data_IF_306492822650
#
_entry.id   IF_306492822650
#
_cell.length_a   1.000
_cell.length_b   1.000
_cell.length_c   1.000
_cell.angle_alpha   90.00
_cell.angle_beta   90.00
_cell.angle_gamma   90.00
#
_symmetry.space_group_name_H-M   'P 1'
#
loop_
_entity.id
_entity.type
_entity.pdbx_description
1 polymer ?
#
# COMPACT_ATOMS: atom_id res chain seq x y z
N UNK A 1 4.80 8.18 1.25
CA UNK A 1 5.89 7.54 0.69
C UNK A 1 6.84 7.25 1.98
N UNK A 2 6.51 7.49 3.07
CA UNK A 2 7.13 7.11 4.39
C UNK A 2 6.85 5.37 4.44
N UNK A 3 5.68 5.10 4.04
CA UNK A 3 5.11 3.30 4.46
C UNK A 3 5.39 2.73 3.56
N UNK A 4 5.94 2.95 1.94
CA UNK A 4 6.49 2.58 1.19
C UNK A 4 8.08 1.71 1.37
N UNK A 5 9.01 2.83 2.02
CA UNK A 5 9.92 2.63 2.42
C UNK A 5 10.48 2.16 3.72
N UNK A 6 9.21 2.02 4.50
CA UNK A 6 9.52 1.03 5.70
C UNK A 6 8.72 -0.38 5.42
N UNK A 7 8.09 -0.68 4.33
CA UNK A 7 8.16 -1.74 4.18
C UNK A 7 9.02 -2.84 3.03
N UNK A 8 9.67 -1.47 2.56
CA UNK A 8 10.99 -1.92 1.72
C UNK A 8 12.00 -2.40 2.65
N UNK A 9 12.28 -1.86 3.44
CA UNK A 9 13.62 -1.86 4.41
C UNK A 9 12.99 -3.30 5.13
N UNK A 10 12.20 -3.55 5.62
CA UNK A 10 10.84 -4.83 6.16
C UNK A 10 11.83 -6.33 5.06
N UNK A 11 10.87 -5.76 3.77
CA UNK A 11 11.11 -6.86 2.84
C UNK A 11 12.52 -7.32 2.97
N UNK A 12 13.69 -6.42 2.56
CA UNK A 12 14.79 -6.47 2.97
C UNK A 12 15.47 -7.20 3.76
N UNK A 13 15.49 -6.76 5.34
CA UNK A 13 15.69 -7.22 6.37
C UNK A 13 15.49 -8.61 6.85
N UNK A 14 14.02 -9.69 6.33
CA UNK A 14 13.29 -10.39 6.37
C UNK A 14 13.99 -11.08 4.69
N UNK A 15 15.39 -11.00 4.00
CA UNK A 15 16.07 -11.37 3.27
C UNK A 15 14.71 -11.78 2.01
N UNK A 16 13.91 -11.65 1.95
CA UNK A 16 12.04 -12.01 1.37
C UNK A 16 12.57 -11.32 -0.39
N UNK A 17 12.64 -11.63 -1.62
CA UNK A 17 12.81 -11.47 -3.22
C UNK A 17 11.64 -10.77 -3.17
N UNK A 18 10.33 -11.57 -3.19
CA UNK A 18 9.07 -10.84 -3.46
C UNK A 18 8.38 -11.71 -2.75
N UNK A 19 7.29 -10.68 -2.44
CA UNK A 19 6.18 -10.82 -1.09
C UNK A 19 4.70 -10.83 -1.60
N UNK A 20 3.98 -11.81 -1.33
CA UNK A 20 2.32 -11.49 -1.54
C UNK A 20 1.72 -10.59 -0.69
N UNK A 21 1.57 -9.19 -1.47
CA UNK A 21 1.01 -7.98 -0.21
C UNK A 21 -0.61 -8.13 -0.77
N UNK A 22 -1.24 -8.21 0.71
CA UNK A 22 -2.22 -7.56 1.14
C UNK A 22 -2.60 -6.46 1.74
N UNK A 23 -3.72 -5.44 1.47
CA UNK A 23 -4.17 -4.20 1.97
C UNK A 23 -5.33 -4.28 2.09
N UNK A 24 -5.58 -3.85 3.25
CA UNK A 24 -7.03 -3.65 3.43
C UNK A 24 -7.05 -2.60 4.45
N UNK A 25 -8.31 -1.47 3.62
CA UNK A 25 -8.90 -0.76 4.32
C UNK A 25 -7.76 0.55 3.86
N UNK A 26 -7.58 1.34 4.68
CA UNK A 26 -6.48 2.35 4.53
C UNK A 26 -5.46 1.54 3.96
N UNK A 27 -4.67 0.44 4.06
CA UNK A 27 -3.79 -0.51 3.50
C UNK A 27 -3.91 -0.75 2.64
N UNK A 28 -5.24 -0.40 1.97
CA UNK A 28 -5.11 -0.72 0.14
C UNK A 28 -4.05 0.18 -0.65
N UNK A 29 -4.80 1.47 -0.30
CA UNK A 29 -3.59 3.08 -0.58
C UNK A 29 -2.38 2.73 -0.45
N UNK A 30 -1.70 2.28 0.97
CA UNK A 30 -0.65 1.93 1.19
C UNK A 30 0.25 0.78 -0.16
N UNK A 31 -0.48 -0.39 -0.04
CA UNK A 31 -0.19 -1.25 -0.97
C UNK A 31 -0.27 -0.88 -2.15
N UNK A 32 -0.87 -0.31 -2.59
CA UNK A 32 -1.22 0.48 -4.11
C UNK A 32 0.43 1.18 -4.51
N UNK A 33 0.40 2.18 -3.30
CA UNK A 33 1.34 2.97 -3.25
C UNK A 33 2.93 2.23 -3.79
N UNK A 34 3.20 1.53 -2.41
CA UNK A 34 4.06 0.49 -3.11
C UNK A 34 4.21 -0.16 -4.03
N UNK A 35 3.43 -0.99 -4.79
CA UNK A 35 2.94 -1.81 -5.63
C UNK A 35 3.58 -0.73 -7.04
N UNK A 36 2.83 0.75 -7.05
CA UNK A 36 3.26 1.36 -8.05
C UNK A 36 5.12 1.93 -8.17
N UNK A 37 5.57 1.80 -6.74
CA UNK A 37 7.03 2.36 -6.74
C UNK A 37 8.26 0.81 -7.05
N UNK A 38 7.14 -0.28 -6.53
CA UNK A 38 8.25 -1.22 -5.84
C UNK A 38 7.74 -2.77 -6.60
N UNK A 39 6.97 -2.67 -7.66
CA UNK A 39 6.52 -3.46 -8.25
C UNK A 39 7.18 -4.98 -8.17
N UNK A 40 8.74 -5.06 -8.81
CA UNK A 40 9.21 -5.83 -9.31
C UNK A 40 9.59 -7.01 -7.61
N UNK A 41 8.76 -6.48 -6.33
CA UNK A 41 9.21 -6.89 -4.96
C UNK A 41 7.88 -7.53 -4.90
N UNK A 42 6.51 -7.66 -5.49
CA UNK A 42 5.53 -8.45 -5.61
C UNK A 42 5.55 -9.53 -6.22
N UNK A 43 4.81 -10.37 -5.70
CA UNK A 43 4.22 -11.95 -6.74
C UNK A 43 2.63 -11.59 -6.74
N UNK A 44 2.04 -11.04 -5.71
CA UNK A 44 0.14 -10.28 -6.23
C UNK A 44 0.76 -9.50 -5.06
N UNK A 45 -0.65 -8.88 -5.57
CA UNK A 45 -1.58 -7.72 -5.21
C UNK A 45 -2.66 -8.17 -4.67
N UNK A 46 -3.22 -7.35 -3.30
CA UNK A 46 -4.69 -8.08 -2.96
C UNK A 46 -5.16 -7.17 -2.21
N UNK A 47 -6.11 -6.21 -2.60
CA UNK A 47 -6.93 -5.06 -2.02
C UNK A 47 -8.17 -5.52 -1.68
N UNK A 48 -8.61 -5.43 -0.62
CA UNK A 48 -9.55 -5.70 0.27
C UNK A 48 -10.47 -4.28 0.98
N UNK A 49 -11.88 -3.98 0.56
CA UNK A 49 -12.22 -2.90 1.38
C UNK A 49 -11.73 -1.91 0.91
N UNK A 50 -11.48 -1.55 -0.37
CA UNK A 50 -10.62 -0.75 -1.27
C UNK A 50 -11.30 0.76 -1.28
N UNK A 51 -10.83 1.84 -1.11
CA UNK A 51 -11.89 3.06 -0.85
C UNK A 51 -11.96 3.40 -2.63
N UNK A 52 -11.87 2.40 -2.99
CA UNK A 52 -11.98 2.72 -4.75
C UNK A 52 -12.96 3.83 -5.55
N UNK A 53 -14.26 3.27 -4.57
CA UNK A 53 -15.75 3.90 -4.53
C UNK A 53 -16.25 5.01 -4.36
N UNK A 54 -15.38 5.59 -3.17
CA UNK A 54 -15.77 6.71 -2.60
C UNK A 54 -15.91 7.79 -3.09
N UNK A 55 -16.84 8.47 -2.49
CA UNK A 55 -17.05 9.66 -3.29
C UNK A 55 -15.75 11.30 -3.06
N UNK A 56 -15.39 11.78 -3.67
CA UNK A 56 -14.80 12.78 -3.54
C UNK A 56 -14.34 13.37 -2.23
N UNK A 57 -15.43 13.64 -1.68
CA UNK A 57 -15.23 14.10 -0.21
C UNK A 57 -14.74 12.89 1.00
N UNK A 58 -15.34 11.81 0.59
CA UNK A 58 -15.07 10.45 1.42
C UNK A 58 -13.51 10.02 1.09
N UNK A 59 -12.76 10.21 -0.35
CA UNK A 59 -11.12 10.07 -0.75
C UNK A 59 -10.49 10.93 0.32
N UNK A 60 -11.03 12.32 0.12
CA UNK A 60 -10.11 13.53 0.53
C UNK A 60 -9.65 13.21 2.01
N UNK A 61 -10.86 12.79 2.93
CA UNK A 61 -10.96 12.34 4.28
C UNK A 61 -9.35 10.95 4.25
N UNK A 62 -9.70 10.58 3.74
CA UNK A 62 -9.03 9.30 3.51
C UNK A 62 -7.10 9.69 3.36
N UNK A 63 -7.16 10.73 2.99
CA UNK A 63 -5.85 11.26 2.04
C UNK A 63 -5.25 11.93 2.83
N UNK A 64 -6.14 12.92 3.20
CA UNK A 64 -5.48 13.89 4.63
C UNK A 64 -4.95 12.53 5.83
N UNK A 65 -5.51 11.62 5.88
CA UNK A 65 -4.94 10.48 7.06
C UNK A 65 -4.04 9.94 6.43
N UNK A 66 -3.74 10.00 5.49
CA UNK A 66 -2.38 9.32 4.42
C UNK A 66 -1.08 9.88 4.78
N UNK A 67 -1.15 11.29 4.80
CA UNK A 67 -0.45 12.53 4.15
C UNK A 67 0.24 13.50 5.60
N UNK A 68 -0.37 12.69 6.99
CA UNK A 68 -0.15 13.15 8.26
C UNK A 68 0.92 12.25 8.44
#
# INVERSE_FOLDING_TARGET
MFFSLQLLNLIDELKFKKIHLVGFSIGSLIARNFASKYNNRLESLTLLCSVFQRSEEQQQIVNDRFEL
#
